data_IF_542545679644
#
_entry.id   IF_542545679644
#
_cell.length_a   1.000
_cell.length_b   1.000
_cell.length_c   1.000
_cell.angle_alpha   90.00
_cell.angle_beta   90.00
_cell.angle_gamma   90.00
#
_symmetry.space_group_name_H-M   'P 1'
#
loop_
_entity.id
_entity.type
_entity.pdbx_description
1 polymer ?
#
# COMPACT_ATOMS: atom_id res chain seq x y z
N UNK A 1 42.27 44.21 22.83
CA UNK A 1 42.08 44.42 20.81
C UNK A 1 41.27 43.37 21.05
N UNK A 2 39.85 43.47 20.31
CA UNK A 2 38.78 41.94 20.41
C UNK A 2 39.13 40.83 19.57
N UNK A 3 38.70 39.47 20.35
CA UNK A 3 38.97 38.09 19.79
C UNK A 3 37.97 37.44 20.42
N UNK A 4 36.72 37.31 20.21
CA UNK A 4 35.58 36.02 20.49
C UNK A 4 34.38 36.26 19.64
N UNK A 5 34.35 36.86 18.31
CA UNK A 5 32.67 37.00 17.89
C UNK A 5 33.28 36.16 16.65
N UNK A 6 34.56 35.58 16.25
CA UNK A 6 34.74 35.07 14.66
C UNK A 6 34.50 33.74 14.45
N UNK A 7 34.74 32.99 15.71
CA UNK A 7 34.00 31.08 15.31
C UNK A 7 33.33 30.58 15.82
N UNK A 8 31.45 31.51 15.37
CA UNK A 8 30.00 30.88 15.49
C UNK A 8 29.77 31.79 14.36
N UNK A 9 30.50 32.41 13.59
CA UNK A 9 29.53 32.75 12.11
C UNK A 9 30.38 31.97 11.10
N UNK A 10 31.70 31.41 10.93
CA UNK A 10 31.72 30.09 9.57
C UNK A 10 31.11 29.21 10.46
N UNK A 11 31.33 28.85 11.59
CA UNK A 11 29.90 27.31 11.93
C UNK A 11 28.83 27.80 11.56
N UNK A 12 28.27 28.56 11.18
CA UNK A 12 26.88 28.74 11.45
C UNK A 12 26.75 29.10 8.97
N UNK A 13 27.69 29.10 8.83
CA UNK A 13 27.76 29.36 7.11
C UNK A 13 28.11 27.83 6.50
N UNK A 14 28.89 26.79 7.14
CA UNK A 14 29.04 25.81 6.99
C UNK A 14 28.14 24.92 6.97
N UNK A 15 27.03 25.13 7.81
CA UNK A 15 26.17 24.09 8.22
C UNK A 15 24.68 24.62 6.93
N UNK A 16 24.72 25.85 6.90
CA UNK A 16 23.82 26.28 5.83
C UNK A 16 24.03 25.55 4.20
N UNK A 17 25.18 25.79 4.17
CA UNK A 17 25.99 24.88 2.96
C UNK A 17 25.57 23.35 3.30
N UNK A 18 26.21 22.82 3.83
CA UNK A 18 25.46 21.42 3.67
C UNK A 18 24.41 21.67 4.11
N UNK A 19 23.08 22.20 4.72
CA UNK A 19 21.94 21.45 4.50
C UNK A 19 21.57 22.26 2.71
N UNK A 20 21.75 23.28 2.17
CA UNK A 20 21.74 23.64 0.43
C UNK A 20 21.78 22.54 0.13
N UNK A 21 23.06 22.02 0.44
CA UNK A 21 24.13 21.58 -0.86
C UNK A 21 23.31 19.50 -0.59
N UNK A 22 22.96 19.63 0.49
CA UNK A 22 22.12 17.74 0.79
C UNK A 22 20.56 18.27 0.51
N UNK A 23 20.19 19.17 0.89
CA UNK A 23 18.62 19.18 -0.21
C UNK A 23 18.35 19.93 -1.83
N UNK A 24 19.43 19.92 -2.29
CA UNK A 24 19.99 20.29 -3.42
C UNK A 24 20.15 18.98 -4.29
N UNK A 25 20.61 17.72 -3.71
CA UNK A 25 20.91 16.55 -4.25
C UNK A 25 19.08 15.65 -4.07
N UNK A 26 18.20 15.99 -3.28
CA UNK A 26 17.40 15.26 -2.90
C UNK A 26 16.26 14.94 -4.50
N UNK A 27 16.46 16.23 -5.54
CA UNK A 27 15.14 16.87 -6.12
C UNK A 27 15.14 15.76 -7.10
N UNK A 28 15.70 14.71 -7.52
CA UNK A 28 16.39 14.10 -8.95
C UNK A 28 15.76 12.46 -8.86
N UNK A 29 14.48 11.79 -8.04
CA UNK A 29 13.58 10.67 -8.24
C UNK A 29 12.88 10.56 -8.03
N UNK A 30 11.60 11.71 -8.87
CA UNK A 30 10.28 11.42 -9.04
C UNK A 30 10.21 11.06 -10.73
N UNK A 31 9.90 9.49 -10.86
CA UNK A 31 9.17 9.61 -11.68
C UNK A 31 7.46 9.99 -12.19
N UNK A 32 7.44 11.12 -13.01
CA UNK A 32 5.96 11.32 -13.47
C UNK A 32 4.90 10.45 -13.26
N UNK A 33 3.81 10.39 -13.14
CA UNK A 33 2.82 9.99 -12.47
C UNK A 33 2.14 8.76 -14.12
N UNK A 34 3.03 7.70 -13.70
CA UNK A 34 2.67 6.29 -14.40
C UNK A 34 0.99 6.41 -14.76
N UNK A 35 0.36 6.58 -15.59
CA UNK A 35 -0.70 6.29 -16.10
C UNK A 35 -1.45 5.02 -16.15
N UNK A 36 -2.21 4.69 -15.15
CA UNK A 36 -2.94 3.03 -15.22
C UNK A 36 -3.50 2.68 -16.37
N UNK A 37 -3.32 1.36 -16.96
CA UNK A 37 -4.22 1.12 -18.21
C UNK A 37 -5.76 0.47 -17.05
N UNK A 38 -7.25 0.63 -17.77
CA UNK A 38 -7.72 0.75 -17.40
C UNK A 38 -8.39 -1.30 -18.03
N UNK A 39 -8.69 -1.88 -17.35
CA UNK A 39 -9.58 -3.02 -17.89
C UNK A 39 -11.47 -3.48 -17.69
N UNK A 40 -12.08 -3.70 -18.62
CA UNK A 40 -12.81 -4.07 -18.38
C UNK A 40 -13.02 -5.79 -18.70
N UNK A 41 -14.26 -6.05 -18.17
CA UNK A 41 -14.97 -7.57 -18.02
C UNK A 41 -15.90 -8.11 -18.62
N UNK A 42 -16.24 -9.69 -18.70
CA UNK A 42 -17.66 -9.94 -18.62
C UNK A 42 -17.39 -11.03 -18.14
N UNK A 43 -18.99 -10.97 -17.96
CA UNK A 43 -19.40 -12.43 -16.66
C UNK A 43 -19.86 -12.95 -17.95
N UNK A 44 -18.96 -14.33 -17.01
CA UNK A 44 -18.70 -15.92 -17.61
C UNK A 44 -19.82 -16.36 -17.41
N UNK A 45 -19.99 -16.42 -16.06
CA UNK A 45 -20.32 -17.42 -15.04
C UNK A 45 -21.11 -16.86 -13.95
N UNK A 46 -22.29 -17.02 -12.97
CA UNK A 46 -22.87 -16.55 -11.69
C UNK A 46 -22.74 -17.64 -10.88
N UNK A 47 -22.42 -17.53 -9.99
CA UNK A 47 -23.00 -18.68 -8.92
C UNK A 47 -23.27 -17.82 -7.32
N UNK A 48 -24.27 -18.99 -6.98
CA UNK A 48 -24.78 -18.14 -5.40
C UNK A 48 -23.58 -17.64 -4.54
N UNK A 49 -24.08 -17.15 -3.62
CA UNK A 49 -22.95 -16.76 -2.65
C UNK A 49 -23.89 -16.61 -1.26
N UNK A 50 -23.45 -16.88 -0.10
CA UNK A 50 -24.03 -16.32 1.28
C UNK A 50 -23.78 -15.15 1.35
N UNK A 51 -24.70 -14.08 1.66
CA UNK A 51 -25.24 -12.83 1.71
C UNK A 51 -24.81 -12.80 2.66
N UNK A 52 -24.60 -13.62 3.73
CA UNK A 52 -24.19 -13.38 5.58
C UNK A 52 -22.40 -13.75 5.82
N UNK A 53 -21.89 -14.30 4.75
CA UNK A 53 -20.61 -14.59 5.07
C UNK A 53 -20.08 -13.60 4.52
N UNK A 54 -19.53 -12.34 4.89
CA UNK A 54 -18.21 -11.35 5.20
C UNK A 54 -17.06 -11.24 4.77
N UNK A 55 -16.58 -11.70 3.17
CA UNK A 55 -15.68 -12.19 3.29
C UNK A 55 -14.77 -11.19 2.67
N UNK A 56 -13.15 -11.64 3.98
CA UNK A 56 -11.91 -11.09 3.80
C UNK A 56 -11.25 -12.04 3.19
N UNK A 57 -11.05 -12.92 2.38
CA UNK A 57 -10.08 -13.46 1.92
C UNK A 57 -10.28 -14.84 0.91
N UNK A 58 -10.06 -14.86 -0.42
CA UNK A 58 -11.12 -15.73 -1.22
C UNK A 58 -9.83 -16.44 -1.90
N UNK A 59 -9.59 -17.64 -2.20
CA UNK A 59 -8.90 -18.37 -2.68
C UNK A 59 -9.29 -19.53 -3.61
N UNK A 60 -9.05 -20.03 -4.64
CA UNK A 60 -9.49 -21.39 -5.39
C UNK A 60 -8.02 -22.08 -5.61
N UNK A 61 -8.15 -22.94 -4.89
CA UNK A 61 -7.05 -24.38 -5.38
C UNK A 61 -7.81 -25.64 -6.13
N UNK A 62 -7.16 -26.22 -6.95
CA UNK A 62 -7.89 -27.18 -7.33
C UNK A 62 -8.78 -27.91 -7.69
N UNK A 63 -10.04 -27.02 -7.76
CA UNK A 63 -11.18 -26.64 -8.15
C UNK A 63 -11.97 -26.52 -6.90
N UNK A 64 -11.43 -26.65 -6.01
CA UNK A 64 -12.11 -26.09 -4.38
C UNK A 64 -12.02 -24.67 -3.90
N UNK A 65 -12.46 -23.95 -3.35
CA UNK A 65 -12.95 -22.29 -3.35
C UNK A 65 -12.86 -22.09 -2.15
N UNK A 66 -11.99 -21.95 -1.30
CA UNK A 66 -11.96 -21.41 -0.31
C UNK A 66 -12.28 -19.94 0.35
N UNK A 67 -12.80 -19.97 1.35
CA UNK A 67 -13.39 -18.26 1.55
C UNK A 67 -13.32 -18.32 3.16
N UNK A 68 -12.29 -16.91 3.64
CA UNK A 68 -12.60 -16.63 5.12
C UNK A 68 -13.44 -15.24 5.24
N UNK A 69 -14.17 -15.85 6.25
CA UNK A 69 -15.41 -14.41 6.69
C UNK A 69 -14.27 -13.83 8.20
N UNK A 70 -14.81 -12.65 7.57
CA UNK A 70 -14.62 -11.57 8.96
C UNK A 70 -15.69 -11.21 9.88
N UNK A 71 -15.54 -11.26 11.52
CA UNK A 71 -16.62 -10.44 12.26
C UNK A 71 -16.54 -10.57 13.25
N UNK A 72 -15.67 -9.26 14.45
CA UNK A 72 -15.32 -9.58 15.48
C UNK A 72 -16.12 -11.44 16.30
N UNK A 73 -15.12 -11.56 16.53
CA UNK A 73 -15.86 -13.31 17.34
C UNK A 73 -16.64 -13.90 16.66
N UNK A 74 -16.91 -14.01 15.14
CA UNK A 74 -17.50 -14.59 14.49
C UNK A 74 -17.01 -15.14 13.00
N UNK A 75 -15.74 -14.98 12.88
CA UNK A 75 -14.50 -14.99 11.63
C UNK A 75 -14.28 -16.59 11.75
N UNK A 76 -14.41 -17.02 10.26
CA UNK A 76 -14.40 -18.25 10.01
C UNK A 76 -13.43 -18.32 8.54
N UNK A 77 -13.23 -20.04 8.67
CA UNK A 77 -12.48 -20.35 7.45
C UNK A 77 -13.23 -21.57 7.03
N UNK A 78 -13.89 -21.50 5.39
CA UNK A 78 -14.64 -22.52 4.73
C UNK A 78 -14.44 -22.77 3.55
N UNK A 79 -14.42 -23.96 3.41
CA UNK A 79 -14.55 -24.79 1.76
C UNK A 79 -16.13 -24.30 1.41
N UNK A 80 -16.02 -24.04 0.07
CA UNK A 80 -17.34 -23.09 -0.63
C UNK A 80 -17.98 -24.23 -1.88
N UNK A 81 -18.89 -24.62 -1.40
CA UNK A 81 -19.31 -25.66 -2.27
C UNK A 81 -19.80 -24.52 -4.02
N UNK A 82 -19.18 -24.41 -4.92
CA UNK A 82 -19.36 -23.43 -6.46
C UNK A 82 -20.89 -23.42 -6.60
N UNK A 83 -21.24 -24.52 -6.59
CA UNK A 83 -22.75 -24.71 -7.38
C UNK A 83 -24.10 -24.08 -6.30
N UNK A 84 -24.15 -24.11 -5.31
CA UNK A 84 -24.73 -23.72 -3.74
C UNK A 84 -24.61 -22.24 -2.96
N UNK A 85 -23.06 -22.14 -3.01
CA UNK A 85 -22.34 -21.15 -2.31
C UNK A 85 -22.40 -21.09 -1.13
N UNK A 86 -22.22 -22.65 -0.20
CA UNK A 86 -22.77 -23.19 1.19
C UNK A 86 -21.13 -23.30 1.30
#
# INVERSE_FOLDING_TARGET
MCGAKTRNLLSCLSFLAFFVLVWGVWDSAGEGPVKSKNFTFKVVREYPHDPKAFTQGLAWDKGVVFEGTGKRGRSSLRKVNLSTGK
#
